data_IF_814957627458
#
_entry.id   IF_814957627458
#
_cell.length_a   1.000
_cell.length_b   1.000
_cell.length_c   1.000
_cell.angle_alpha   90.00
_cell.angle_beta   90.00
_cell.angle_gamma   90.00
#
_symmetry.space_group_name_H-M   'P 1'
#
loop_
_entity.id
_entity.type
_entity.pdbx_description
1 polymer ?
#
# COMPACT_ATOMS: atom_id res chain seq x y z
N UNK A 1 -13.40 15.83 4.53
CA UNK A 1 -11.72 15.29 4.69
C UNK A 1 -12.17 14.26 3.60
N UNK A 2 -10.72 14.32 2.98
CA UNK A 2 -10.38 13.45 1.72
C UNK A 2 -9.68 12.21 2.10
N UNK A 3 -9.31 11.59 3.05
CA UNK A 3 -8.65 10.90 3.65
C UNK A 3 -9.35 9.96 3.74
N UNK A 4 -10.53 9.55 3.21
CA UNK A 4 -10.39 8.38 3.28
C UNK A 4 -11.02 7.73 1.72
N UNK A 5 -10.41 8.46 1.02
CA UNK A 5 -10.50 7.87 -0.27
C UNK A 5 -9.26 6.96 -0.57
N UNK A 6 -8.09 6.87 0.93
CA UNK A 6 -7.24 6.30 1.00
C UNK A 6 -7.20 5.03 1.47
N UNK A 7 -6.52 3.69 0.88
CA UNK A 7 -6.52 2.64 1.71
C UNK A 7 -5.70 3.09 2.69
N UNK A 8 -4.75 3.52 2.71
CA UNK A 8 -3.34 3.79 3.78
C UNK A 8 -2.29 5.09 2.86
N UNK A 9 -1.27 4.98 3.93
CA UNK A 9 -1.06 5.96 3.63
C UNK A 9 0.74 5.82 5.02
N UNK A 10 1.85 6.73 4.73
CA UNK A 10 2.30 6.79 5.39
C UNK A 10 3.19 8.51 5.50
N UNK A 11 2.92 8.70 6.90
CA UNK A 11 3.80 10.37 7.10
C UNK A 11 4.66 10.57 6.97
N UNK A 12 5.34 12.03 7.39
CA UNK A 12 6.79 12.11 6.91
C UNK A 12 7.66 11.59 8.06
N UNK A 13 7.01 10.94 9.17
CA UNK A 13 7.19 10.74 10.59
C UNK A 13 7.33 8.90 10.63
N UNK A 14 7.22 8.47 9.03
CA UNK A 14 7.34 7.05 9.11
C UNK A 14 6.15 5.97 9.87
N UNK A 15 4.63 6.91 10.33
CA UNK A 15 3.80 6.91 10.98
C UNK A 15 2.87 6.07 9.86
N UNK A 16 2.36 4.84 9.73
CA UNK A 16 1.47 4.17 9.19
C UNK A 16 0.23 4.37 9.51
N UNK A 17 -0.33 4.57 8.40
CA UNK A 17 -2.12 4.80 8.86
C UNK A 17 -2.61 3.90 8.08
N UNK A 18 -3.57 3.03 8.46
CA UNK A 18 -4.64 2.61 7.78
C UNK A 18 -6.00 2.38 7.36
N UNK A 19 -6.66 2.53 6.53
CA UNK A 19 -7.63 2.69 6.67
C UNK A 19 -8.54 1.53 7.43
N UNK A 20 -9.65 1.91 7.94
CA UNK A 20 -10.16 0.38 8.35
C UNK A 20 -11.34 -0.20 7.73
N UNK A 21 -11.48 0.23 6.80
CA UNK A 21 -12.08 -0.63 5.67
C UNK A 21 -11.16 -1.72 5.33
N UNK A 22 -10.26 -1.04 4.75
CA UNK A 22 -9.32 -1.98 4.09
C UNK A 22 -9.38 -3.44 5.21
N UNK A 23 -9.90 -3.86 6.28
CA UNK A 23 -10.32 -4.71 6.90
C UNK A 23 -11.27 -5.64 5.95
N UNK A 24 -12.15 -5.06 5.03
CA UNK A 24 -13.04 -5.95 4.22
C UNK A 24 -12.43 -6.47 3.03
N UNK A 25 -11.04 -6.09 2.61
CA UNK A 25 -9.82 -6.74 1.64
C UNK A 25 -9.75 -7.78 2.08
N UNK A 26 -9.39 -8.72 0.70
CA UNK A 26 -9.27 -10.20 0.55
C UNK A 26 -7.93 -10.59 1.47
N UNK A 27 -7.23 -11.22 2.25
CA UNK A 27 -5.77 -11.32 2.95
C UNK A 27 -4.98 -10.76 2.27
N UNK A 28 -4.84 -11.03 1.02
CA UNK A 28 -3.73 -10.92 0.11
C UNK A 28 -3.53 -9.55 -0.10
N UNK A 29 -4.56 -8.48 -0.25
CA UNK A 29 -4.47 -7.14 -0.52
C UNK A 29 -4.33 -6.28 0.67
N UNK A 30 -4.47 -7.11 2.02
CA UNK A 30 -4.45 -6.68 3.44
C UNK A 30 -2.80 -6.52 3.28
N UNK A 31 -2.32 -7.53 2.66
CA UNK A 31 -0.94 -8.02 3.18
C UNK A 31 -0.05 -6.67 2.05
N UNK A 32 -0.66 -6.66 0.70
CA UNK A 32 0.03 -5.68 -0.03
C UNK A 32 0.10 -4.46 0.34
N UNK A 33 -1.36 -4.10 1.31
CA UNK A 33 -0.85 -2.56 1.62
C UNK A 33 -0.30 -2.18 2.43
N UNK A 34 -0.10 -3.33 3.41
CA UNK A 34 0.54 -3.49 4.82
C UNK A 34 2.62 -3.18 3.90
N UNK A 35 2.80 -4.14 3.32
CA UNK A 35 3.92 -3.99 2.82
C UNK A 35 4.24 -2.87 2.00
N UNK A 36 3.50 -2.31 0.95
CA UNK A 36 2.86 -1.24 0.32
C UNK A 36 3.38 0.26 1.08
N UNK A 37 2.93 -0.03 2.16
CA UNK A 37 3.19 1.24 3.34
C UNK A 37 4.62 1.23 4.41
N UNK A 38 4.95 0.07 4.08
CA UNK A 38 6.08 -0.57 5.10
C UNK A 38 7.60 -0.12 4.25
N UNK A 39 7.33 -0.11 2.73
CA UNK A 39 8.82 0.12 2.18
C UNK A 39 8.90 1.63 1.58
N UNK A 40 7.47 2.49 1.94
CA UNK A 40 7.23 3.53 2.25
C UNK A 40 7.91 4.53 3.58
N UNK A 41 8.26 3.81 4.18
CA UNK A 41 9.32 4.18 5.00
C UNK A 41 10.67 4.50 4.71
N UNK A 42 11.13 3.53 4.13
CA UNK A 42 12.58 3.90 3.60
C UNK A 42 12.56 4.75 2.53
N UNK A 43 11.34 4.59 1.13
CA UNK A 43 11.36 5.13 0.19
C UNK A 43 9.72 6.12 0.28
N UNK A 44 9.94 7.20 0.05
CA UNK A 44 9.06 7.73 0.45
C UNK A 44 8.01 8.24 -1.26
N UNK A 45 8.90 8.76 -2.27
CA UNK A 45 8.49 8.28 -3.47
C UNK A 45 7.84 7.13 -4.35
N UNK A 46 7.46 6.88 -5.38
CA UNK A 46 6.88 5.34 -5.91
C UNK A 46 7.65 5.51 -7.35
N UNK A 47 9.36 5.90 -7.03
CA UNK A 47 9.93 6.04 -7.77
C UNK A 47 10.42 4.32 -8.50
N UNK A 48 11.43 3.90 -9.16
CA UNK A 48 11.89 2.57 -9.80
C UNK A 48 12.51 1.73 -8.72
N UNK A 49 13.14 2.67 -7.28
CA UNK A 49 13.76 2.29 -6.32
C UNK A 49 12.42 1.32 -5.13
N UNK A 50 11.62 2.00 -5.56
CA UNK A 50 10.32 2.08 -4.41
C UNK A 50 9.79 0.61 -5.26
N UNK A 51 9.73 0.72 -6.61
CA UNK A 51 8.90 -0.67 -6.88
C UNK A 51 9.99 -2.00 -6.99
N UNK A 52 11.23 -1.94 -6.88
CA UNK A 52 11.90 -2.61 -7.11
C UNK A 52 11.89 -2.99 -5.63
N UNK A 53 11.91 -2.64 -4.53
CA UNK A 53 12.34 -2.82 -3.10
C UNK A 53 10.86 -4.02 -2.54
N UNK A 54 9.35 -3.40 -3.18
CA UNK A 54 8.19 -4.03 -3.18
C UNK A 54 7.99 -4.90 -4.05
N UNK A 55 9.40 -5.40 -5.16
CA UNK A 55 9.04 -6.02 -5.74
C UNK A 55 9.65 -7.89 -4.63
N UNK A 56 11.02 -7.06 -3.93
CA UNK A 56 11.67 -8.22 -3.68
C UNK A 56 10.36 -8.90 -2.29
N UNK A 57 9.42 -8.24 -2.14
CA UNK A 57 8.64 -9.14 -0.90
C UNK A 57 7.66 -9.56 -1.48
N UNK A 58 7.19 -9.00 -2.48
CA UNK A 58 5.87 -9.47 -3.15
C UNK A 58 6.11 -9.45 -4.14
N UNK A 59 6.28 -10.53 -5.24
CA UNK A 59 6.76 -10.88 -6.26
C UNK A 59 5.12 -10.37 -7.35
N UNK A 60 4.36 -10.73 -7.32
CA UNK A 60 3.09 -10.55 -8.05
C UNK A 60 2.31 -8.78 -7.73
N UNK A 61 3.55 -8.37 -7.35
CA UNK A 61 2.69 -6.94 -7.05
C UNK A 61 1.74 -6.26 -8.20
N UNK A 62 2.07 -6.46 -9.48
CA UNK A 62 1.89 -5.62 -10.43
C UNK A 62 -0.08 -6.24 -10.22
N UNK A 63 0.06 -7.03 -9.64
CA UNK A 63 -1.53 -7.99 -10.17
C UNK A 63 -2.02 -7.54 -8.34
N UNK A 64 -1.50 -7.21 -7.40
CA UNK A 64 -2.33 -6.58 -6.36
C UNK A 64 -2.64 -5.10 -6.92
N UNK A 65 -1.79 -4.43 -7.28
CA UNK A 65 -1.58 -3.12 -7.26
C UNK A 65 -2.81 -2.87 -7.81
N UNK A 66 -2.95 -3.41 -9.53
CA UNK A 66 -4.49 -3.30 -10.22
C UNK A 66 -5.83 -3.58 -9.70
N UNK A 67 -5.24 -5.11 -8.51
CA UNK A 67 -6.79 -5.02 -7.32
C UNK A 67 -6.89 -3.81 -6.87
N UNK A 68 -6.00 -3.07 -6.05
CA UNK A 68 -6.35 -1.96 -5.34
C UNK A 68 -6.99 -1.16 -5.84
N UNK A 69 -6.44 -0.88 -7.03
CA UNK A 69 -7.63 0.43 -7.96
C UNK A 69 -8.63 0.40 -8.16
N UNK A 70 -9.07 -1.12 -8.45
CA UNK A 70 -10.16 -1.54 -9.16
C UNK A 70 -11.45 -1.31 -7.77
N UNK A 71 -11.07 -1.32 -6.22
CA UNK A 71 -11.24 -1.57 -6.07
C UNK A 71 -12.24 0.17 -4.94
N UNK A 72 -13.01 -0.10 -4.08
CA UNK A 72 -13.31 1.17 -4.04
C UNK A 72 -13.67 1.40 -2.18
N UNK A 73 -13.47 2.66 -2.09
CA UNK A 73 -14.00 3.24 -0.55
C UNK A 73 -15.35 2.94 -0.45
#
# INVERSE_FOLDING_TARGET
MKLEKRWGSCTPSNTIIININAIKLPFSLIEYLVVHELVHTKIKSHSKEFWAELSKHIFNWKELDAKMYGMKL
#
